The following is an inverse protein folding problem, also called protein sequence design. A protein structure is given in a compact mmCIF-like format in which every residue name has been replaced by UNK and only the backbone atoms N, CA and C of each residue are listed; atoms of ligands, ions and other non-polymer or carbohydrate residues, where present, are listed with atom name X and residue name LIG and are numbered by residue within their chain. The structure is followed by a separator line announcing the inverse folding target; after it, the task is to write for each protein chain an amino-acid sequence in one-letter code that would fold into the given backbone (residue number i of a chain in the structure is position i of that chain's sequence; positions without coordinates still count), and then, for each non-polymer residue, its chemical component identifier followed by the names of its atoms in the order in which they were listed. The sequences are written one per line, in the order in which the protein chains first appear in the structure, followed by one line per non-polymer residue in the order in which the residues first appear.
data_IF_066722791982
#
_entry.id   IF_066722791982
#
_cell.length_a   1.000
_cell.length_b   1.000
_cell.length_c   1.000
_cell.angle_alpha   90.00
_cell.angle_beta   90.00
_cell.angle_gamma   90.00
#
_symmetry.space_group_name_H-M   'P 1'
#
loop_
_entity.id
_entity.type
_entity.pdbx_description
1 polymer ?
#
# COMPACT_ATOMS: atom_id res chain seq x y z
N UNK A 1 1.74 -17.73 -10.08
CA UNK A 1 3.11 -16.68 -9.55
C UNK A 1 2.79 -16.28 -8.36
N UNK A 2 4.74 -16.84 -7.87
CA UNK A 2 5.11 -17.03 -6.65
C UNK A 2 6.54 -15.69 -6.79
N UNK A 3 6.60 -15.13 -5.56
CA UNK A 3 7.40 -14.71 -5.03
C UNK A 3 8.58 -14.55 -5.88
N UNK A 4 9.66 -13.98 -6.60
CA UNK A 4 10.47 -13.90 -7.02
C UNK A 4 10.09 -14.27 -9.10
N UNK A 5 9.12 -14.84 -8.84
CA UNK A 5 9.00 -15.28 -10.40
C UNK A 5 9.26 -13.48 -11.64
N UNK A 6 10.22 -14.30 -12.59
CA UNK A 6 10.28 -13.08 -13.67
C UNK A 6 9.94 -13.41 -14.60
N UNK A 7 9.42 -12.28 -15.80
CA UNK A 7 8.86 -12.69 -16.88
C UNK A 7 9.84 -11.84 -18.34
N UNK A 8 9.81 -12.52 -18.68
CA UNK A 8 11.29 -11.70 -19.66
C UNK A 8 10.20 -11.34 -20.94
N UNK A 9 10.18 -9.83 -21.05
CA UNK A 9 9.28 -8.99 -22.07
C UNK A 9 10.39 -9.03 -22.85
N UNK A 10 11.55 -9.55 -23.39
CA UNK A 10 12.84 -9.14 -24.60
C UNK A 10 13.32 -8.25 -24.14
N UNK A 11 14.38 -7.56 -25.18
CA UNK A 11 15.35 -6.89 -25.20
C UNK A 11 15.78 -6.66 -24.02
N UNK A 12 15.97 -8.04 -22.71
CA UNK A 12 16.75 -7.49 -21.50
C UNK A 12 15.96 -6.84 -20.61
N UNK A 13 14.48 -6.90 -20.82
CA UNK A 13 13.29 -6.37 -20.03
C UNK A 13 12.96 -7.13 -18.99
N UNK A 14 12.97 -7.50 -17.53
CA UNK A 14 12.14 -7.93 -16.85
C UNK A 14 11.49 -7.40 -16.33
N UNK A 15 10.43 -8.16 -15.63
CA UNK A 15 9.18 -8.02 -14.73
C UNK A 15 9.59 -9.13 -13.53
N UNK A 16 9.74 -8.47 -12.34
CA UNK A 16 9.42 -9.73 -11.36
C UNK A 16 8.60 -8.84 -10.41
N UNK A 17 7.53 -10.36 -9.53
CA UNK A 17 6.85 -10.30 -8.61
C UNK A 17 7.69 -10.37 -7.47
N UNK A 18 6.78 -9.78 -6.60
CA UNK A 18 6.74 -10.02 -4.90
C UNK A 18 5.87 -9.80 -4.58
N UNK A 19 5.51 -10.44 -3.27
CA UNK A 19 4.49 -9.99 -2.65
C UNK A 19 3.90 -9.08 -1.49
N UNK A 20 3.27 -8.73 -1.51
CA UNK A 20 2.62 -7.97 -0.88
C UNK A 20 1.21 -7.65 -0.32
N UNK A 21 1.55 -8.58 0.78
CA UNK A 21 -0.56 -9.39 1.39
C UNK A 21 -0.51 -7.61 2.20
N UNK A 22 -1.82 -7.20 2.18
CA UNK A 22 -2.15 -6.07 2.50
C UNK A 22 -3.69 -5.77 2.50
N UNK A 23 -3.83 -5.33 1.32
CA UNK A 23 -4.80 -5.29 0.84
C UNK A 23 -5.86 -6.54 -0.03
N UNK A 24 -5.11 -7.78 0.02
CA UNK A 24 -5.64 -9.10 -0.65
C UNK A 24 -4.53 -9.68 -0.05
N UNK A 25 -5.09 -11.07 0.14
CA UNK A 25 -4.09 -12.12 0.71
C UNK A 25 -3.12 -12.68 -0.11
N UNK A 26 -3.48 -12.34 -1.37
CA UNK A 26 -2.54 -12.73 -2.35
C UNK A 26 -1.57 -11.63 -3.74
N UNK A 27 -2.23 -10.70 -2.83
CA UNK A 27 -1.85 -9.36 -3.63
C UNK A 27 -0.04 -9.24 -3.71
N UNK A 28 0.75 -9.03 -5.06
CA UNK A 28 1.41 -8.79 -5.32
C UNK A 28 1.99 -7.35 -5.74
N UNK A 29 3.19 -7.17 -5.61
CA UNK A 29 3.48 -5.63 -6.77
C UNK A 29 4.55 -6.34 -7.60
N UNK A 30 4.89 -5.58 -8.74
CA UNK A 30 5.27 -5.93 -9.78
C UNK A 30 6.96 -4.50 -10.17
N UNK A 31 8.05 -5.57 -10.01
CA UNK A 31 9.05 -3.95 -10.61
C UNK A 31 9.46 -4.30 -12.13
N UNK A 32 9.51 -3.80 -12.74
CA UNK A 32 9.97 -3.37 -14.08
C UNK A 32 11.57 -2.80 -13.92
N UNK A 33 12.38 -3.67 -13.79
CA UNK A 33 13.78 -3.20 -13.35
C UNK A 33 14.40 -2.59 -14.84
N UNK A 34 13.61 -2.86 -16.03
CA UNK A 34 14.41 -2.09 -17.09
C UNK A 34 13.88 -0.52 -17.29
N UNK A 35 12.96 -0.11 -16.84
CA UNK A 35 12.14 0.85 -16.39
C UNK A 35 11.89 1.80 -15.52
N UNK A 36 12.59 1.02 -14.14
CA UNK A 36 12.82 1.29 -12.64
C UNK A 36 11.50 1.69 -12.33
N UNK A 37 10.37 0.85 -12.88
CA UNK A 37 8.68 1.27 -12.10
C UNK A 37 8.71 0.12 -11.55
N UNK A 38 8.00 0.52 -10.14
CA UNK A 38 7.05 -0.24 -9.12
C UNK A 38 5.67 -0.32 -9.42
N UNK A 39 4.78 -1.48 -9.61
CA UNK A 39 3.74 -1.39 -9.74
C UNK A 39 2.92 -2.22 -8.47
N UNK A 40 2.41 -1.17 -7.93
CA UNK A 40 1.92 -1.55 -6.68
C UNK A 40 0.45 -1.73 -6.12
N UNK A 41 -0.50 -1.72 -7.31
CA UNK A 41 -1.70 -1.99 -7.54
C UNK A 41 -2.38 -1.18 -6.08
N UNK A 42 -3.36 -2.01 -5.71
CA UNK A 42 -4.28 -1.36 -4.38
C UNK A 42 -3.74 -1.71 -3.28
N UNK A 43 -2.71 -2.29 -2.70
CA UNK A 43 -1.58 -2.11 -1.89
C UNK A 43 -1.04 -0.63 -1.45
N UNK A 44 -1.01 -0.39 -2.16
CA UNK A 44 0.00 1.46 -2.06
C UNK A 44 -0.86 2.21 -3.06
N UNK A 45 -1.99 3.38 -2.31
CA UNK A 45 -2.53 4.09 -2.89
C UNK A 45 -3.05 5.20 -2.00
N UNK A 46 -3.28 6.17 -2.25
CA UNK A 46 -3.91 7.68 -2.00
C UNK A 46 -5.24 7.16 -0.67
N UNK A 47 -6.03 6.57 -1.51
CA UNK A 47 -7.35 6.09 -0.53
C UNK A 47 -7.26 4.00 -0.36
N UNK A 48 -5.98 3.70 0.21
CA UNK A 48 -5.43 2.15 0.29
C UNK A 48 -7.51 1.73 1.15
N UNK A 49 -7.68 0.98 0.60
CA UNK A 49 -8.90 0.21 1.01
C UNK A 49 -8.57 -0.73 1.92
N UNK A 50 -9.64 -1.57 1.85
CA UNK A 50 -9.66 -2.89 3.18
C UNK A 50 -8.44 -3.42 3.30
N UNK A 51 -7.61 -3.09 4.44
CA UNK A 51 -6.27 -4.20 4.75
C UNK A 51 -7.29 -5.44 5.23
N UNK A 52 -7.00 -6.53 4.66
CA UNK A 52 -7.04 -8.12 5.00
C UNK A 52 -6.18 -8.49 5.99
N UNK A 53 -4.95 -8.39 6.16
CA UNK A 53 -3.92 -8.68 7.00
C UNK A 53 -3.88 -7.70 8.22
N UNK A 54 -3.14 -8.46 9.17
CA UNK A 54 -2.75 -7.28 10.19
C UNK A 54 -1.59 -6.28 9.78
N UNK A 55 -1.75 -5.48 10.45
CA UNK A 55 -1.07 -4.15 10.38
C UNK A 55 0.59 -4.50 10.35
N UNK A 56 0.90 -5.07 11.21
CA UNK A 56 2.20 -5.73 11.64
C UNK A 56 2.45 -6.52 9.73
N UNK A 57 2.12 -7.19 9.76
CA UNK A 57 2.04 -7.73 8.40
C UNK A 57 2.15 -7.05 7.43
N UNK A 58 1.83 -5.66 6.93
CA UNK A 58 1.76 -5.14 5.96
C UNK A 58 2.96 -4.25 6.21
N UNK A 59 3.21 -3.85 6.97
CA UNK A 59 4.44 -2.89 7.57
C UNK A 59 5.91 -3.47 6.53
N UNK A 60 5.90 -5.06 7.40
CA UNK A 60 6.92 -5.55 6.56
C UNK A 60 7.24 -5.54 5.42
N UNK A 61 5.76 -5.88 4.74
CA UNK A 61 6.14 -6.26 3.21
C UNK A 61 6.39 -4.51 2.64
N UNK A 62 5.43 -3.62 3.25
CA UNK A 62 5.82 -2.12 2.94
C UNK A 62 7.33 -1.77 3.17
N UNK A 63 8.15 -2.10 3.94
CA UNK A 63 9.93 -1.95 4.21
C UNK A 63 10.13 -2.72 3.56
N UNK A 64 10.10 -3.93 2.79
CA UNK A 64 10.43 -4.73 1.88
C UNK A 64 11.07 -4.00 0.92
N UNK A 65 9.29 -3.41 0.03
CA UNK A 65 9.11 -2.69 -1.30
C UNK A 65 9.80 -1.51 -0.77
N UNK A 66 10.03 -1.06 0.25
CA UNK A 66 10.75 0.14 0.57
C UNK A 66 12.31 0.49 0.60
N UNK A 67 12.84 -0.86 0.79
CA UNK A 67 14.23 -1.31 1.08
C UNK A 67 14.65 -1.31 -0.95
N UNK A 68 13.94 -1.44 -2.09
CA UNK A 68 13.85 -1.67 -2.93
C UNK A 68 14.71 -0.18 -3.91
N UNK A 69 13.87 0.66 -3.41
CA UNK A 69 13.74 2.43 -3.99
C UNK A 69 15.15 2.85 -3.75
N UNK A 70 15.41 3.47 -5.29
CA UNK A 70 17.10 3.50 -5.69
C UNK A 70 17.58 3.08 -5.80
N UNK A 71 17.08 1.12 -5.48
CA UNK A 71 18.19 -0.05 -6.10
C UNK A 71 17.45 -0.15 -7.60
N UNK A 72 15.87 -1.13 -7.40
CA UNK A 72 15.24 -1.53 -8.19
C UNK A 72 14.29 -0.84 -9.19
N UNK A 73 14.01 0.33 -8.27
CA UNK A 73 13.32 1.18 -8.69
C UNK A 73 12.88 2.86 -8.35
N UNK A 74 12.74 3.33 -9.02
CA UNK A 74 12.58 4.79 -8.44
C UNK A 74 11.17 5.62 -8.55
N UNK A 75 10.51 4.88 -9.48
CA UNK A 75 8.84 5.33 -9.64
C UNK A 75 7.76 4.48 -8.77
N UNK A 76 6.83 4.57 -8.75
CA UNK A 76 5.60 3.84 -8.44
C UNK A 76 4.42 3.90 -8.73
N UNK A 77 3.42 3.28 -9.47
CA UNK A 77 2.80 3.37 -9.62
C UNK A 77 1.37 2.79 -8.94
N UNK A 78 0.28 3.12 -8.84
CA UNK A 78 -0.90 2.42 -7.66
C UNK A 78 -1.68 2.02 -8.74
N UNK A 79 -2.92 1.54 -7.47
CA UNK A 79 -4.34 1.34 -8.60
C UNK A 79 -5.06 2.32 -8.12
N UNK A 80 -6.21 2.81 -9.01
CA UNK A 80 -7.20 3.52 -8.44
C UNK A 80 -7.02 5.23 -8.66
N UNK A 81 -5.73 5.41 -9.48
CA UNK A 81 -5.73 6.56 -9.50
C UNK A 81 -6.73 7.88 -9.94
N UNK A 82 -7.59 7.13 -11.13
CA UNK A 82 -8.67 7.80 -11.70
C UNK A 82 -9.65 8.04 -10.56
N UNK A 83 -9.87 7.49 -9.34
CA UNK A 83 -11.00 7.57 -8.46
C UNK A 83 -10.61 8.76 -7.59
N UNK A 84 -9.43 9.70 -7.67
CA UNK A 84 -8.58 10.03 -6.62
C UNK A 84 -8.84 11.24 -7.55
N UNK A 85 -9.34 11.64 -8.84
CA UNK A 85 -9.44 12.53 -9.19
C UNK A 85 -7.76 13.33 -9.61
N UNK A 86 -6.62 12.17 -9.79
CA UNK A 86 -5.97 12.98 -10.17
C UNK A 86 -5.44 12.38 -11.11
N UNK A 87 -5.72 12.69 -12.11
CA UNK A 87 -5.43 12.30 -13.78
C UNK A 87 -3.60 12.73 -13.89
N UNK A 88 -3.14 13.68 -13.55
CA UNK A 88 -2.17 14.39 -13.96
C UNK A 88 -1.04 13.91 -12.84
N UNK A 89 -1.47 12.45 -12.41
CA UNK A 89 -0.11 12.41 -11.26
C UNK A 89 0.34 11.02 -11.56
N UNK A 90 0.74 10.44 -12.71
CA UNK A 90 1.30 8.94 -13.72
C UNK A 90 2.56 8.04 -12.51
N UNK A 91 2.87 8.70 -11.57
CA UNK A 91 3.63 8.01 -10.53
C UNK A 91 3.64 8.62 -9.06
N UNK A 92 3.57 8.11 -8.40
CA UNK A 92 3.97 8.77 -6.89
C UNK A 92 5.05 8.79 -6.21
N UNK A 93 5.98 9.38 -5.09
CA UNK A 93 6.75 9.39 -4.63
C UNK A 93 6.95 8.17 -3.88
N UNK A 94 7.84 8.06 -3.29
CA UNK A 94 8.77 7.21 -2.05
C UNK A 94 7.64 7.60 -0.88
N UNK A 95 7.73 8.53 -0.78
CA UNK A 95 6.92 9.31 0.58
C UNK A 95 5.25 8.45 0.68
N UNK A 96 4.50 8.18 -0.58
CA UNK A 96 3.18 7.18 -0.20
C UNK A 96 3.70 5.99 0.88
N UNK A 97 4.60 5.13 0.47
CA UNK A 97 4.98 4.12 1.52
C UNK A 97 5.50 4.58 2.65
N UNK A 98 6.32 5.52 2.47
CA UNK A 98 6.26 6.01 4.47
C UNK A 98 5.41 6.46 4.98
N UNK A 99 4.64 7.46 4.50
CA UNK A 99 3.37 7.54 4.83
C UNK A 99 2.69 5.88 5.23
N UNK A 100 2.53 5.73 4.60
CA UNK A 100 1.60 4.34 4.63
C UNK A 100 2.17 3.49 6.32
N UNK A 101 3.72 3.20 6.52
CA UNK A 101 4.53 2.76 7.16
C UNK A 101 3.75 3.77 8.90
N UNK A 102 3.92 4.80 8.62
CA UNK A 102 3.81 5.29 9.89
C UNK A 102 2.25 5.76 10.63
N UNK A 103 1.57 5.54 9.49
CA UNK A 103 0.11 5.16 9.74
C UNK A 103 -0.25 4.17 10.44
N UNK A 104 0.43 2.98 10.09
CA UNK A 104 0.10 1.66 10.36
C UNK A 104 0.67 1.59 11.94
N UNK A 105 2.13 2.14 11.81
CA UNK A 105 2.88 2.13 13.20
C UNK A 105 1.86 2.72 14.71
N UNK A 106 1.69 4.00 14.29
CA UNK A 106 0.57 4.92 14.80
C UNK A 106 -1.17 4.02 15.15
N UNK A 107 -1.28 3.00 14.57
CA UNK A 107 -2.50 2.67 14.66
C UNK A 107 -1.78 1.63 15.43
N UNK A 108 -0.93 0.89 15.55
CA UNK A 108 0.41 -0.62 16.62
C UNK A 108 0.15 0.28 17.29
N UNK A 109 0.40 1.87 18.10
CA UNK A 109 0.63 2.08 19.10
C UNK A 109 -0.84 3.06 19.62
N UNK A 110 -2.10 2.94 18.75
CA UNK A 110 -3.09 3.28 19.65
C UNK A 110 -3.38 4.92 19.32
N UNK A 111 -2.11 5.70 18.37
CA UNK A 111 -1.93 7.01 18.39
C UNK A 111 -2.50 7.49 17.05
N UNK A 112 -3.19 6.20 16.45
CA UNK A 112 -3.89 6.97 14.98
C UNK A 112 -4.79 7.74 15.39
N UNK A 113 -5.45 9.00 14.43
CA UNK A 113 -6.27 9.87 14.11
C UNK A 113 -7.14 9.12 13.47
N UNK A 114 -8.71 9.41 13.28
CA UNK A 114 -9.52 9.03 12.44
C UNK A 114 -10.55 10.31 12.05
N UNK A 115 -10.82 9.95 10.88
CA UNK A 115 -11.63 11.15 9.77
C UNK A 115 -12.83 10.57 9.21
N UNK A 116 -14.10 10.78 9.14
CA UNK A 116 -15.13 10.55 8.17
C UNK A 116 -14.92 10.81 6.77
N UNK A 117 -14.92 10.31 5.69
CA UNK A 117 -14.66 10.36 4.77
C UNK A 117 -16.16 9.61 4.07
N UNK A 118 -16.61 10.62 3.11
CA UNK A 118 -17.93 10.79 2.12
C UNK A 118 -17.35 9.70 0.94
N UNK A 119 -17.71 8.60 0.93
CA UNK A 119 -18.06 7.66 -0.18
C UNK A 119 -18.27 8.42 -1.76
N UNK A 120 -16.98 8.09 -2.11
CA UNK A 120 -16.88 9.13 -3.30
C UNK A 120 -17.61 7.84 -4.45
N UNK A 121 -17.48 6.52 -3.97
CA UNK A 121 -18.14 5.82 -5.69
C UNK A 121 -19.59 5.46 -5.22
N UNK A 122 -20.04 5.57 -4.13
CA UNK A 122 -21.39 5.43 -3.44
C UNK A 122 -21.85 6.71 -2.44
N UNK A 123 -22.15 7.98 -3.12
CA UNK A 123 -22.41 9.24 -2.28
C UNK A 123 -23.83 8.80 -1.31
N UNK A 124 -24.52 7.86 -1.62
CA UNK A 124 -25.59 7.23 -0.65
C UNK A 124 -25.19 6.94 0.50
N UNK A 125 -24.22 6.05 0.37
CA UNK A 125 -23.84 5.78 1.87
C UNK A 125 -23.34 6.58 2.78
N UNK A 126 -23.23 5.90 4.08
CA UNK A 126 -22.74 7.11 4.96
C UNK A 126 -21.35 6.85 4.84
N UNK A 127 -20.86 7.87 5.51
CA UNK A 127 -19.49 8.37 5.50
C UNK A 127 -18.32 7.08 6.06
N UNK A 128 -17.36 6.47 5.63
CA UNK A 128 -16.79 5.99 6.24
C UNK A 128 -16.01 6.26 7.53
N UNK A 129 -15.62 5.74 8.11
CA UNK A 129 -14.29 6.01 9.22
C UNK A 129 -13.05 5.22 8.74
N UNK A 130 -12.12 6.53 8.61
CA UNK A 130 -10.97 6.18 7.86
C UNK A 130 -9.72 6.37 8.92
N UNK A 131 -8.51 6.14 8.65
CA UNK A 131 -6.88 6.77 9.74
C UNK A 131 -6.61 7.69 8.72
N UNK A 132 -6.37 8.61 9.31
CA UNK A 132 -5.60 9.85 8.38
C UNK A 132 -4.51 9.78 8.59
N UNK A 133 -3.20 9.97 7.12
CA UNK A 133 -2.30 10.40 7.44
C UNK A 133 -1.78 11.21 6.09
N UNK A 134 -0.42 11.33 6.42
CA UNK A 134 -0.15 12.69 4.91
C UNK A 134 -0.66 14.08 5.62
N UNK A 135 -0.33 14.55 6.42
CA UNK A 135 -1.40 16.30 6.91
C UNK A 135 -2.66 15.96 6.52
N UNK A 136 -3.55 15.13 6.64
CA UNK A 136 -4.53 14.70 6.90
C UNK A 136 -5.09 14.72 4.81
N UNK A 137 -4.27 14.97 4.05
CA UNK A 137 -4.72 14.77 2.89
C UNK A 137 -4.74 12.76 2.13
N UNK A 138 -4.55 11.83 2.54
CA UNK A 138 -4.92 10.70 2.69
C UNK A 138 -5.22 10.15 4.12
N UNK A 139 -6.25 8.73 3.34
CA UNK A 139 -7.40 8.23 4.35
C UNK A 139 -6.96 6.46 4.35
N UNK A 140 -6.32 5.83 5.28
CA UNK A 140 -6.85 4.18 5.29
C UNK A 140 -7.47 3.61 6.25
N UNK A 141 -8.27 2.53 5.25
CA UNK A 141 -9.45 1.68 6.40
C UNK A 141 -8.72 0.94 6.92
N UNK A 142 -8.85 0.45 8.30
CA UNK A 142 -7.61 -0.04 9.42
C UNK A 142 -8.04 -1.72 8.66
N UNK A 143 -8.84 -2.17 8.09
CA UNK A 143 -9.38 -3.69 7.81
C UNK A 143 -10.49 -4.09 8.33
N UNK A 144 -10.87 -5.23 8.25
CA UNK A 144 -12.53 -5.55 8.32
C UNK A 144 -12.18 -7.27 8.71
N UNK A 145 -12.26 -7.73 9.95
CA UNK A 145 -11.99 -6.70 11.39
C UNK A 145 -10.67 -5.80 11.45
N UNK A 146 -10.28 -5.01 12.12
CA UNK A 146 -9.32 -4.83 12.14
C UNK A 146 -8.50 -5.49 13.46
N UNK A 147 -7.19 -5.73 13.01
CA UNK A 147 -6.12 -6.49 13.41
C UNK A 147 -4.65 -5.66 13.52
N UNK A 148 -4.20 -5.97 14.55
CA UNK A 148 -2.85 -5.14 15.01
C UNK A 148 -1.55 -5.73 14.90
N UNK A 149 -1.64 -7.34 14.64
CA UNK A 149 -1.25 -8.33 15.21
C UNK A 149 -1.88 -9.69 14.26
N UNK A 150 -0.59 -10.63 13.65
CA UNK A 150 -1.09 -12.11 13.08
C UNK A 150 -1.70 -12.71 14.77
N UNK A 151 -2.04 -13.83 14.42
CA UNK A 151 -2.23 -14.98 15.42
C UNK A 151 -1.34 -15.43 15.87
N UNK A 152 -0.27 -15.46 17.03
CA UNK A 152 0.63 -15.73 17.84
C UNK A 152 2.08 -15.15 17.61
N UNK A 153 1.73 -13.81 16.54
CA UNK A 153 2.98 -12.91 16.74
C UNK A 153 3.24 -11.93 17.73
N UNK A 154 4.84 -11.86 18.13
CA UNK A 154 5.25 -11.21 18.92
C UNK A 154 4.68 -9.50 18.59
N UNK A 155 4.47 -9.21 19.99
CA UNK A 155 3.92 -7.57 19.92
C UNK A 155 4.89 -6.74 19.51
N UNK A 156 6.19 -6.79 18.47
CA UNK A 156 7.01 -5.34 18.38
C UNK A 156 6.92 -5.04 17.12
N UNK A 157 6.59 -3.67 17.04
CA UNK A 157 6.77 -2.60 15.94
C UNK A 157 7.67 -2.66 14.89
N UNK A 158 7.36 -3.42 14.06
CA UNK A 158 8.26 -3.10 13.13
C UNK A 158 8.79 -2.00 12.39
#
# INVERSE_FOLDING_TARGET
IDEGSAFDLGGGRVVTAYNLPGHGVGHMYFIDSGSRIAFTGDCVNFNNGTARHAASTHIRYLLKLRSQYGVQYDRIFTGHQTYCGRLDVLSQDIEIIDNLIEVHRQFLRDEVEYAYVPNHLHPEMPPRKKMVYGEGKHHVEPGVPPRKWEDGEEQIIP
#
